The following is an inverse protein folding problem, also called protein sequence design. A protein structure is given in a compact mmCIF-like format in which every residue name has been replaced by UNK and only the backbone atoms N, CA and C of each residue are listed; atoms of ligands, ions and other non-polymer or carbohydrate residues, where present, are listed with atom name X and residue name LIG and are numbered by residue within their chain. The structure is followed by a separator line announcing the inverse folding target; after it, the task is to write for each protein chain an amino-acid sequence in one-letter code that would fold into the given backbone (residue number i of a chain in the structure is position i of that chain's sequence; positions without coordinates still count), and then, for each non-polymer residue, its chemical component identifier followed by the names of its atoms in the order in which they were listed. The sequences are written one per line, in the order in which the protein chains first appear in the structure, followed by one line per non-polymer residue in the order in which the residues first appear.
data_IF_567542733458
#
_entry.id   IF_567542733458
#
_cell.length_a   1.000
_cell.length_b   1.000
_cell.length_c   1.000
_cell.angle_alpha   90.00
_cell.angle_beta   90.00
_cell.angle_gamma   90.00
#
_symmetry.space_group_name_H-M   'P 1'
#
loop_
_entity.id
_entity.type
_entity.pdbx_description
1 polymer ?
#
# COMPACT_ATOMS: atom_id res chain seq x y z
N UNK A 1 -25.13 1.60 -6.93
CA UNK A 1 -23.57 1.45 -6.71
C UNK A 1 -23.24 2.56 -5.31
N UNK A 2 -22.90 1.54 -4.08
CA UNK A 2 -22.22 2.30 -2.87
C UNK A 2 -21.36 3.50 -3.13
N UNK A 3 -20.74 4.63 -2.52
CA UNK A 3 -19.83 5.29 -3.00
C UNK A 3 -18.73 4.60 -1.98
N UNK A 4 -17.23 4.77 -2.43
CA UNK A 4 -15.98 4.31 -2.11
C UNK A 4 -15.80 4.88 -0.68
N UNK A 5 -15.64 3.56 -0.29
CA UNK A 5 -14.54 4.08 1.20
C UNK A 5 -13.76 5.26 1.29
N UNK A 6 -12.59 5.05 0.00
CA UNK A 6 -11.48 5.38 -0.15
C UNK A 6 -11.58 6.31 -2.09
N UNK A 7 -11.41 7.19 -2.41
CA UNK A 7 -11.22 7.92 -3.46
C UNK A 7 -10.29 8.84 -4.12
N UNK A 8 -9.11 7.72 -4.66
CA UNK A 8 -8.28 9.14 -5.32
C UNK A 8 -8.74 9.06 -6.73
N UNK A 9 -9.03 10.42 -7.18
CA UNK A 9 -8.97 11.20 -8.39
C UNK A 9 -7.48 11.87 -9.23
N UNK A 10 -6.53 11.61 -9.28
CA UNK A 10 -5.93 12.46 -10.54
C UNK A 10 -4.68 13.12 -9.39
N UNK A 11 -4.28 11.89 -8.55
CA UNK A 11 -3.86 12.62 -7.41
C UNK A 11 -1.66 13.09 -8.09
N UNK A 12 -1.71 14.37 -7.95
CA UNK A 12 -0.42 14.60 -8.41
C UNK A 12 0.55 14.80 -7.19
N UNK A 13 2.19 14.54 -6.88
CA UNK A 13 2.86 14.88 -6.02
C UNK A 13 4.63 15.03 -6.65
N UNK A 14 4.94 16.05 -5.99
CA UNK A 14 6.17 16.19 -6.83
C UNK A 14 7.07 16.87 -5.73
N UNK A 15 8.12 16.67 -6.58
CA UNK A 15 9.32 17.24 -5.30
C UNK A 15 10.64 18.46 -6.31
N UNK A 16 10.85 19.19 -5.56
CA UNK A 16 11.90 20.14 -6.34
C UNK A 16 13.38 19.68 -6.51
N UNK A 17 13.68 19.36 -7.75
CA UNK A 17 15.04 18.80 -8.22
C UNK A 17 15.44 19.64 -9.01
N UNK A 18 16.50 20.45 -8.99
CA UNK A 18 17.67 21.19 -9.41
C UNK A 18 16.41 22.52 -10.48
N UNK A 19 15.56 22.99 -9.48
CA UNK A 19 14.96 24.65 -9.51
C UNK A 19 13.67 23.79 -10.50
N UNK A 20 13.27 22.85 -10.53
CA UNK A 20 12.17 22.21 -11.36
C UNK A 20 11.33 21.30 -10.55
N UNK A 21 9.67 21.16 -10.57
CA UNK A 21 9.17 20.79 -9.63
C UNK A 21 9.20 19.23 -10.87
N UNK A 22 9.27 18.21 -10.23
CA UNK A 22 9.34 16.95 -10.72
C UNK A 22 8.30 15.81 -10.03
N UNK A 23 7.60 15.48 -10.96
CA UNK A 23 6.33 14.66 -10.38
C UNK A 23 6.55 13.28 -10.41
N UNK A 24 6.44 12.46 -9.34
CA UNK A 24 6.74 11.46 -8.55
C UNK A 24 5.14 10.38 -8.59
N UNK A 25 4.28 11.30 -8.57
CA UNK A 25 3.08 10.78 -9.07
C UNK A 25 2.21 11.58 -9.95
N UNK A 26 2.15 10.80 -10.95
CA UNK A 26 1.67 11.38 -12.40
C UNK A 26 -0.04 11.31 -12.57
N UNK A 27 -0.87 11.76 -11.32
CA UNK A 27 -2.34 11.44 -11.63
C UNK A 27 -2.87 10.19 -11.56
N UNK A 28 -2.56 9.42 -10.73
CA UNK A 28 -3.16 8.30 -10.01
C UNK A 28 -4.60 8.46 -9.82
N UNK A 29 -5.23 7.46 -10.43
CA UNK A 29 -6.85 7.22 -9.93
C UNK A 29 -6.61 6.01 -9.53
N UNK A 30 -7.66 5.39 -8.48
CA UNK A 30 -7.95 4.28 -8.17
C UNK A 30 -8.88 4.42 -6.62
N UNK A 31 -9.60 3.50 -6.34
CA UNK A 31 -10.66 3.47 -5.41
C UNK A 31 -10.53 2.01 -4.66
N UNK A 32 -11.22 1.99 -3.41
CA UNK A 32 -11.18 1.20 -2.33
C UNK A 32 -12.66 1.22 -2.08
N UNK A 33 -13.50 -0.03 -1.64
CA UNK A 33 -14.62 -0.18 -2.05
C UNK A 33 -14.92 -0.62 -0.03
N UNK A 34 -16.12 0.09 0.37
CA UNK A 34 -15.82 -0.76 2.47
C UNK A 34 -15.68 -1.82 1.91
N UNK A 35 -14.95 -2.40 3.26
CA UNK A 35 -14.64 -3.92 3.34
C UNK A 35 -13.82 -4.46 1.89
N UNK A 36 -13.40 -3.61 0.71
CA UNK A 36 -12.69 -4.45 0.09
C UNK A 36 -11.16 -4.07 0.37
N UNK A 37 -10.37 -4.97 -0.11
CA UNK A 37 -8.53 -5.70 -0.03
C UNK A 37 -8.31 -5.26 -2.05
N UNK A 38 -7.76 -3.73 -1.48
CA UNK A 38 -6.85 -3.35 -3.00
C UNK A 38 -5.53 -3.71 -3.04
N UNK A 39 -4.67 -4.16 -3.52
CA UNK A 39 -3.28 -4.18 -3.95
C UNK A 39 -2.86 -3.00 -4.62
N UNK A 40 -1.61 -2.59 -4.19
CA UNK A 40 -1.13 -1.60 -5.03
C UNK A 40 0.36 -2.27 -5.12
N UNK A 41 0.75 -2.63 -6.35
CA UNK A 41 2.05 -3.23 -7.08
C UNK A 41 3.00 -2.43 -7.86
N UNK A 42 4.13 -3.02 -7.87
CA UNK A 42 5.31 -2.44 -8.72
C UNK A 42 6.78 -2.19 -8.73
N UNK A 43 7.82 -1.99 -9.11
CA UNK A 43 8.77 -2.11 -9.29
C UNK A 43 9.37 -1.06 -7.92
N UNK A 44 10.56 -0.96 -7.09
CA UNK A 44 10.68 0.34 -5.96
C UNK A 44 10.85 1.51 -6.85
N UNK A 45 10.25 2.53 -6.08
CA UNK A 45 10.32 3.67 -7.23
C UNK A 45 8.93 4.22 -7.59
N UNK A 46 8.04 3.35 -7.72
CA UNK A 46 7.12 3.57 -8.49
C UNK A 46 6.05 4.21 -7.82
N UNK A 47 6.05 4.86 -7.02
CA UNK A 47 4.92 5.79 -5.67
C UNK A 47 4.39 4.91 -5.44
N UNK A 48 4.50 3.57 -4.70
CA UNK A 48 3.56 2.72 -4.12
C UNK A 48 3.54 3.76 -2.58
N UNK A 49 4.78 3.74 -1.64
CA UNK A 49 4.54 4.44 -0.69
C UNK A 49 4.29 5.66 -0.32
N UNK A 50 5.09 6.21 -1.52
CA UNK A 50 4.26 7.83 -1.69
C UNK A 50 3.11 8.35 -2.03
N UNK A 51 1.89 7.00 -2.72
CA UNK A 51 1.03 6.80 -2.34
C UNK A 51 0.00 6.96 -0.93
N UNK A 52 1.00 5.68 -0.14
CA UNK A 52 0.13 6.02 0.94
C UNK A 52 0.01 6.78 2.09
N UNK A 53 1.97 7.91 1.95
CA UNK A 53 1.82 9.10 2.69
C UNK A 53 1.14 10.32 2.12
N UNK A 54 0.74 10.31 0.66
CA UNK A 54 0.10 11.42 0.41
C UNK A 54 -1.94 11.32 0.46
N UNK A 55 -2.18 10.25 0.92
CA UNK A 55 -3.49 10.20 1.31
C UNK A 55 -3.85 10.28 3.09
N UNK A 56 -2.53 9.82 3.86
CA UNK A 56 -2.16 10.45 4.91
C UNK A 56 -1.94 11.91 5.23
N UNK A 57 -1.57 12.66 3.69
CA UNK A 57 -0.50 14.12 4.36
C UNK A 57 0.52 13.99 4.93
N UNK A 58 1.08 12.66 4.40
CA UNK A 58 2.58 12.95 5.09
C UNK A 58 3.78 12.75 4.16
N UNK A 59 3.22 13.53 2.82
CA UNK A 59 4.17 14.09 2.32
C UNK A 59 5.52 14.18 3.01
N UNK A 60 6.95 14.08 3.21
CA UNK A 60 7.64 15.14 4.05
C UNK A 60 8.44 16.21 2.92
N UNK A 61 8.69 17.17 3.17
CA UNK A 61 9.22 18.33 2.63
C UNK A 61 10.50 18.24 2.26
N UNK A 62 11.05 18.17 0.68
CA UNK A 62 10.68 19.29 0.05
C UNK A 62 9.29 19.21 -0.34
N UNK A 63 9.00 17.57 -0.34
CA UNK A 63 7.61 17.10 -1.03
C UNK A 63 6.63 17.52 -0.97
N UNK A 64 5.26 17.83 -1.87
CA UNK A 64 4.14 18.21 -1.56
C UNK A 64 3.29 17.70 -2.21
N UNK A 65 1.95 17.74 -2.51
CA UNK A 65 1.00 17.32 -3.38
C UNK A 65 0.37 18.68 -4.04
N UNK A 66 0.78 18.47 -5.98
CA UNK A 66 0.41 18.87 -6.80
C UNK A 66 -1.22 19.55 -7.00
N UNK A 67 -2.12 18.01 -7.18
CA UNK A 67 -3.26 18.47 -7.30
C UNK A 67 -3.66 16.86 -7.26
N UNK A 68 -5.01 16.83 -8.18
CA UNK A 68 -6.01 16.05 -7.80
C UNK A 68 -6.84 15.49 -6.34
N UNK A 69 -7.41 14.23 -6.26
CA UNK A 69 -8.39 14.48 -4.70
C UNK A 69 -8.00 13.36 -3.89
N UNK A 70 -8.45 13.36 -2.90
CA UNK A 70 -8.30 12.14 -1.84
C UNK A 70 -9.69 12.09 -1.30
N UNK A 71 -10.55 11.61 -1.55
CA UNK A 71 -11.90 11.10 -0.67
C UNK A 71 -11.61 10.26 0.18
N UNK A 72 -12.21 10.48 1.03
CA UNK A 72 -12.23 8.97 2.46
C UNK A 72 -14.20 9.70 3.11
N UNK A 73 -14.40 8.04 2.97
CA UNK A 73 -15.91 8.20 3.39
C UNK A 73 -16.77 9.63 3.21
N UNK A 74 -16.77 10.56 2.13
CA UNK A 74 -17.42 11.36 1.63
C UNK A 74 -16.58 12.76 1.95
N UNK A 75 -15.32 13.11 2.60
CA UNK A 75 -15.05 14.11 2.87
C UNK A 75 -13.69 14.08 1.82
N UNK A 76 -13.04 14.96 1.76
CA UNK A 76 -12.08 15.29 0.59
C UNK A 76 -10.54 15.57 2.24
N UNK A 77 -9.70 14.71 2.27
CA UNK A 77 -8.18 14.88 2.85
C UNK A 77 -7.82 15.89 2.87
N UNK A 78 -7.77 16.29 1.54
CA UNK A 78 -6.29 17.35 1.18
C UNK A 78 -7.30 18.88 1.88
N UNK A 79 -8.45 19.11 1.77
CA UNK A 79 -9.09 19.77 2.36
C UNK A 79 -9.09 19.94 3.68
N UNK A 80 -8.88 19.05 4.70
CA UNK A 80 -9.34 19.10 6.05
C UNK A 80 -8.61 19.92 6.65
N UNK A 81 -8.81 20.36 7.75
CA UNK A 81 -7.79 21.22 9.12
C UNK A 81 -7.02 19.91 9.24
N UNK A 82 -5.48 20.77 9.84
CA UNK A 82 -4.47 19.18 10.75
C UNK A 82 -5.47 19.05 11.66
N UNK A 83 -5.82 19.36 12.57
CA UNK A 83 -6.97 19.15 13.92
C UNK A 83 -7.92 18.21 12.94
N UNK A 84 -8.91 18.23 11.98
CA UNK A 84 -9.43 17.15 11.48
C UNK A 84 -8.46 15.85 11.04
N UNK A 85 -7.38 16.47 10.50
CA UNK A 85 -6.28 15.09 9.95
C UNK A 85 -6.06 13.84 10.89
N UNK A 86 -5.56 14.81 12.36
CA UNK A 86 -5.35 14.60 13.19
C UNK A 86 -6.47 13.09 13.85
N UNK A 87 -7.78 13.69 13.70
CA UNK A 87 -8.68 12.59 14.13
C UNK A 87 -8.87 11.17 12.88
N UNK A 88 -8.31 11.54 11.37
CA UNK A 88 -8.34 10.64 11.01
C UNK A 88 -7.18 9.83 10.89
N UNK A 89 -6.15 10.04 11.12
CA UNK A 89 -5.03 9.49 11.25
C UNK A 89 -4.83 8.46 12.55
N UNK A 90 -4.61 7.64 12.64
CA UNK A 90 -4.65 6.34 13.41
C UNK A 90 -6.74 6.13 13.79
N UNK A 91 -7.21 7.00 13.68
CA UNK A 91 -8.33 6.70 14.76
C UNK A 91 -9.35 6.15 13.21
N UNK A 92 -9.53 6.87 12.15
CA UNK A 92 -10.05 6.02 11.33
C UNK A 92 -9.56 5.41 9.89
N UNK A 93 -8.42 6.31 9.12
CA UNK A 93 -7.12 5.54 8.64
C UNK A 93 -6.28 5.65 9.47
N UNK A 94 -5.40 4.06 9.38
CA UNK A 94 -4.37 3.27 9.81
C UNK A 94 -3.63 3.06 9.11
N UNK A 95 -1.46 2.79 9.48
CA UNK A 95 -0.97 2.45 8.62
C UNK A 95 -0.01 1.54 9.50
N UNK A 96 0.76 0.37 8.59
CA UNK A 96 1.55 -0.24 9.12
C UNK A 96 2.47 0.01 8.15
N UNK A 97 3.81 0.80 8.87
CA UNK A 97 4.88 1.16 8.07
C UNK A 97 5.99 -0.51 7.38
N UNK A 98 6.36 -0.11 6.79
CA UNK A 98 7.76 -1.74 6.40
C UNK A 98 8.83 -2.04 7.44
N UNK A 99 9.15 -1.12 8.13
CA UNK A 99 10.24 -1.26 9.41
C UNK A 99 9.39 -1.16 10.62
N UNK A 100 9.54 -2.69 11.19
CA UNK A 100 9.45 -2.67 12.38
C UNK A 100 10.29 -1.93 13.47
N UNK A 101 11.46 -2.09 13.16
CA UNK A 101 12.44 -1.72 14.02
C UNK A 101 12.19 0.07 14.17
N UNK A 102 11.93 0.67 13.60
CA UNK A 102 12.01 2.17 13.20
C UNK A 102 10.62 2.68 13.54
N UNK A 103 9.65 1.87 14.02
CA UNK A 103 8.25 1.92 14.05
C UNK A 103 8.07 1.82 15.98
N UNK A 104 8.74 0.96 16.27
CA UNK A 104 8.21 0.77 17.86
C UNK A 104 9.37 1.49 18.60
N UNK A 105 8.88 1.86 19.72
CA UNK A 105 9.95 2.88 20.58
C UNK A 105 10.31 1.62 21.31
N UNK A 106 11.49 1.22 21.29
CA UNK A 106 12.24 0.93 22.34
C UNK A 106 12.14 0.77 23.74
N UNK A 107 12.29 2.28 23.65
CA UNK A 107 12.26 2.33 25.54
C UNK A 107 10.70 2.18 26.04
N UNK A 108 9.80 2.29 25.46
CA UNK A 108 8.31 1.86 26.33
C UNK A 108 7.73 0.37 25.52
N UNK A 109 7.33 -0.08 26.59
CA UNK A 109 6.32 -1.51 26.51
C UNK A 109 5.42 -1.68 25.45
N UNK A 110 5.24 -2.43 25.17
CA UNK A 110 4.27 -2.93 24.02
C UNK A 110 3.02 -2.03 24.36
N UNK A 111 2.30 -2.30 25.64
CA UNK A 111 1.41 -1.91 26.13
C UNK A 111 0.86 -0.46 26.65
N UNK A 112 2.41 0.64 26.72
CA UNK A 112 2.36 1.63 26.81
C UNK A 112 2.20 2.28 25.55
N UNK A 113 2.39 1.90 24.43
CA UNK A 113 2.57 2.42 23.10
C UNK A 113 1.00 1.75 22.59
N UNK A 114 0.79 0.81 22.96
CA UNK A 114 -1.20 1.07 22.88
C UNK A 114 -2.41 1.42 23.52
N UNK A 115 -1.94 1.95 24.75
CA UNK A 115 -2.51 2.79 25.78
C UNK A 115 -2.30 4.07 25.17
N UNK A 116 -1.32 4.91 25.04
CA UNK A 116 -0.99 6.05 24.00
C UNK A 116 -1.92 6.14 22.91
N UNK A 117 -1.76 5.37 22.12
CA UNK A 117 -2.71 4.99 20.69
C UNK A 117 -4.11 4.85 21.28
N UNK A 118 -4.46 4.51 22.08
CA UNK A 118 -6.00 4.40 22.64
C UNK A 118 -6.29 5.74 23.17
N UNK A 119 -5.42 6.39 24.27
CA UNK A 119 -5.81 7.77 24.88
C UNK A 119 -5.78 8.69 23.30
N UNK A 120 -5.21 8.65 22.57
CA UNK A 120 -5.19 9.67 21.83
C UNK A 120 -6.26 9.46 21.42
N UNK A 121 -6.54 8.21 20.64
CA UNK A 121 -8.07 8.44 19.44
C UNK A 121 -9.25 7.82 20.46
N UNK A 122 -9.34 7.56 20.94
CA UNK A 122 -10.49 6.89 21.89
C UNK A 122 -10.82 7.36 23.26
N UNK A 123 -9.47 8.04 23.45
CA UNK A 123 -9.90 8.69 24.75
C UNK A 123 -10.04 7.56 26.19
N UNK A 124 -9.76 6.29 25.95
CA UNK A 124 -9.36 5.28 26.86
C UNK A 124 -7.90 5.70 27.75
N UNK A 125 -7.99 5.64 29.21
CA UNK A 125 -7.16 5.55 29.83
C UNK A 125 -7.21 4.15 30.50
N UNK A 126 -5.75 4.44 31.69
CA UNK A 126 -5.69 3.71 33.00
C UNK A 126 -6.43 2.04 32.84
N UNK A 127 -7.00 1.36 33.42
CA UNK A 127 -7.44 -0.12 33.58
C UNK A 127 -7.74 -0.68 31.95
N UNK A 128 -9.11 0.50 31.98
CA UNK A 128 -9.74 0.28 30.50
C UNK A 128 -9.05 0.50 29.20
N UNK A 129 -8.22 0.89 29.18
CA UNK A 129 -7.43 1.25 27.73
C UNK A 129 -6.03 -0.24 27.88
N UNK A 130 -5.60 -0.09 29.10
CA UNK A 130 -4.90 -1.83 29.29
C UNK A 130 -5.47 -2.84 29.07
N UNK A 131 -6.75 -3.05 29.32
CA UNK A 131 -7.50 -4.25 29.20
C UNK A 131 -7.50 -4.22 27.58
N UNK A 132 -8.43 -3.38 26.65
CA UNK A 132 -8.63 -3.19 25.54
C UNK A 132 -6.63 -3.87 24.47
N UNK A 133 -5.96 -2.98 25.24
CA UNK A 133 -4.54 -3.02 24.82
C UNK A 133 -4.70 -5.23 24.46
N UNK A 134 -5.10 -5.53 25.66
CA UNK A 134 -4.60 -6.70 26.07
C UNK A 134 -5.52 -7.86 24.94
N UNK A 135 -6.75 -7.29 24.49
CA UNK A 135 -7.68 -8.01 23.46
C UNK A 135 -7.07 -7.92 22.13
N UNK A 136 -6.51 -6.52 21.83
CA UNK A 136 -5.78 -5.77 20.72
C UNK A 136 -4.49 -7.18 20.00
N UNK A 137 -3.99 -7.13 21.74
CA UNK A 137 -3.02 -8.05 21.41
C UNK A 137 -3.37 -9.75 21.02
N UNK A 138 -4.01 -9.61 21.89
CA UNK A 138 -4.58 -11.67 21.68
C UNK A 138 -6.07 -11.81 19.97
N UNK A 139 -5.88 -10.77 19.74
CA UNK A 139 -6.73 -10.39 17.94
C UNK A 139 -5.58 -10.90 16.87
N UNK A 140 -4.11 -10.30 17.35
CA UNK A 140 -2.76 -10.43 16.14
C UNK A 140 -2.28 -11.84 17.19
N UNK A 141 -2.58 -12.45 18.00
CA UNK A 141 -2.31 -13.75 18.44
C UNK A 141 -0.97 -13.70 19.50
N UNK A 142 -1.06 -12.71 20.01
CA UNK A 142 0.08 -12.07 20.88
C UNK A 142 -0.88 -11.99 22.32
N UNK A 143 -0.29 -13.31 23.48
CA UNK A 143 -0.95 -13.18 24.62
C UNK A 143 -0.96 -11.76 25.25
N UNK A 144 -2.11 -11.50 26.35
CA UNK A 144 -2.33 -9.95 26.78
C UNK A 144 -1.56 -10.08 27.65
N UNK A 145 -1.06 -11.06 28.46
CA UNK A 145 0.19 -10.93 29.10
C UNK A 145 1.82 -10.07 28.92
N UNK A 146 1.81 -10.67 27.59
CA UNK A 146 2.91 -9.47 26.86
C UNK A 146 2.82 -8.13 26.45
N UNK A 147 2.10 -7.00 27.39
CA UNK A 147 1.32 -6.02 27.50
C UNK A 147 2.89 -5.31 28.01
N UNK A 148 3.66 -5.68 29.14
CA UNK A 148 4.49 -5.71 29.92
C UNK A 148 6.13 -5.56 29.19
N UNK A 149 5.95 -6.26 27.80
CA UNK A 149 7.78 -6.34 27.12
C UNK A 149 7.70 -5.64 26.33
N UNK A 150 9.04 -5.58 26.39
CA UNK A 150 9.74 -3.87 25.43
C UNK A 150 10.00 -5.24 23.70
N UNK A 151 10.09 -3.83 23.08
CA UNK A 151 10.61 -4.86 21.45
C UNK A 151 11.22 -5.39 21.12
N UNK A 152 12.68 -5.50 22.16
CA UNK A 152 13.44 -6.32 21.60
C UNK A 152 13.54 -7.52 22.39
N UNK A 153 12.33 -7.81 23.39
CA UNK A 153 12.15 -8.81 23.48
C UNK A 153 11.08 -10.15 22.79
N UNK A 154 10.75 -9.22 21.58
CA UNK A 154 9.85 -10.11 20.48
C UNK A 154 10.72 -10.38 19.12
N UNK A 155 10.40 -11.16 18.67
CA UNK A 155 10.92 -11.54 17.10
C UNK A 155 10.29 -10.61 16.38
N UNK A 156 11.07 -10.90 15.07
CA UNK A 156 10.35 -9.98 13.85
C UNK A 156 8.73 -10.27 13.66
N UNK A 157 8.70 -11.62 13.66
CA UNK A 157 6.82 -11.82 13.38
C UNK A 157 6.26 -11.43 14.38
N UNK A 158 6.58 -11.22 15.40
CA UNK A 158 5.92 -10.52 17.10
C UNK A 158 5.96 -9.10 16.68
N UNK A 159 7.04 -8.16 16.24
CA UNK A 159 7.22 -6.94 16.53
C UNK A 159 6.25 -6.40 15.29
N UNK A 160 6.12 -7.04 14.42
CA UNK A 160 5.11 -7.06 12.83
C UNK A 160 3.90 -7.33 13.73
N UNK A 161 3.33 -8.26 14.02
CA UNK A 161 2.25 -8.63 14.92
C UNK A 161 2.02 -7.38 15.84
N UNK A 162 2.68 -6.61 16.78
CA UNK A 162 2.84 -5.75 17.83
C UNK A 162 2.00 -4.62 16.75
N UNK A 163 2.58 -3.74 15.97
CA UNK A 163 2.46 -2.59 14.84
C UNK A 163 1.16 -3.17 14.20
N UNK A 164 0.47 -4.46 13.54
CA UNK A 164 -0.63 -4.69 13.66
C UNK A 164 -1.28 -4.28 14.17
N UNK A 165 -1.46 -4.83 15.66
CA UNK A 165 -2.33 -4.30 16.89
C UNK A 165 -2.51 -3.01 16.85
N UNK A 166 -1.54 -2.27 17.22
CA UNK A 166 -1.16 -1.22 17.05
C UNK A 166 -2.44 -0.13 16.34
N UNK A 167 -2.09 -0.42 15.00
CA UNK A 167 -2.78 0.00 14.11
C UNK A 167 -4.23 -0.49 13.86
N UNK A 168 -4.61 -1.27 14.32
CA UNK A 168 -5.77 -2.04 14.22
C UNK A 168 -6.89 -1.72 15.79
N UNK A 169 -6.06 -0.97 16.83
CA UNK A 169 -6.50 -1.21 18.09
C UNK A 169 -7.94 0.46 18.20
N UNK A 170 -7.43 1.22 17.44
CA UNK A 170 -8.70 2.22 17.24
C UNK A 170 -10.15 1.52 16.80
N UNK A 171 -10.00 0.88 15.74
CA UNK A 171 -11.08 -0.40 14.52
C UNK A 171 -11.45 1.27 13.68
N UNK A 172 -10.11 0.97 13.00
CA UNK A 172 -9.99 1.81 11.39
C UNK A 172 -11.06 1.52 10.60
N UNK A 173 -11.25 2.23 9.90
CA UNK A 173 -12.02 1.86 8.53
C UNK A 173 -11.23 1.36 7.48
N UNK A 174 -9.84 2.18 7.27
CA UNK A 174 -9.13 1.47 6.44
C UNK A 174 -7.68 1.33 6.60
N UNK A 175 -7.34 0.04 6.56
CA UNK A 175 -5.96 -0.14 7.02
C UNK A 175 -4.67 -0.14 5.65
N UNK A 176 -3.96 0.40 5.31
CA UNK A 176 -2.92 0.89 5.07
C UNK A 176 -1.37 -0.24 5.46
N UNK A 177 -1.33 -1.10 4.63
CA UNK A 177 -0.14 -2.20 4.92
C UNK A 177 0.73 -1.66 3.90
N UNK A 178 1.73 -1.04 4.32
CA UNK A 178 3.34 -0.41 3.55
C UNK A 178 3.88 -2.05 3.74
N UNK A 179 4.20 -2.49 2.91
CA UNK A 179 5.37 -3.39 2.40
C UNK A 179 5.15 -4.36 3.72
N UNK A 180 4.56 -4.97 4.66
CA UNK A 180 4.15 -5.63 6.09
C UNK A 180 4.61 -6.76 6.42
N UNK A 181 5.21 -7.24 5.17
CA UNK A 181 6.40 -8.74 5.21
C UNK A 181 7.56 -8.85 4.73
N UNK A 182 8.05 -7.68 4.21
CA UNK A 182 9.87 -7.32 4.22
C UNK A 182 10.28 -7.32 5.44
N UNK A 183 11.64 -7.87 5.06
CA UNK A 183 12.61 -8.73 5.78
C UNK A 183 11.87 -10.12 6.90
N UNK A 184 11.04 -10.59 6.71
CA UNK A 184 10.06 -11.74 7.35
C UNK A 184 10.60 -13.05 6.84
N UNK A 185 10.86 -13.80 6.96
CA UNK A 185 10.89 -15.50 6.66
C UNK A 185 9.66 -15.68 5.60
N UNK A 186 9.38 -16.52 4.97
CA UNK A 186 8.52 -16.92 4.32
C UNK A 186 7.74 -17.77 4.44
N UNK A 187 7.32 -18.17 5.34
CA UNK A 187 6.37 -18.71 6.55
C UNK A 187 5.48 -18.06 7.47
N UNK A 188 6.49 -16.85 8.07
CA UNK A 188 6.16 -15.55 8.85
C UNK A 188 5.24 -14.65 8.06
N UNK A 189 5.60 -14.56 6.56
CA UNK A 189 5.03 -13.76 5.26
C UNK A 189 3.78 -14.44 5.46
N UNK A 190 3.54 -15.66 5.16
CA UNK A 190 2.24 -16.17 5.18
C UNK A 190 1.30 -16.12 6.25
N UNK A 191 1.68 -16.18 7.44
CA UNK A 191 1.25 -15.78 8.64
C UNK A 191 0.57 -14.44 8.74
N UNK A 192 1.32 -12.80 8.39
CA UNK A 192 1.09 -12.20 9.03
C UNK A 192 -0.28 -11.76 7.61
N UNK A 193 0.30 -12.30 6.68
CA UNK A 193 -0.82 -12.24 5.53
C UNK A 193 -2.49 -13.14 5.93
N UNK A 194 -2.43 -14.37 6.02
CA UNK A 194 -3.53 -14.56 6.94
C UNK A 194 -4.27 -14.16 7.98
N UNK A 195 -3.16 -13.72 8.86
CA UNK A 195 -3.78 -12.47 9.95
C UNK A 195 -4.35 -11.44 9.33
N UNK A 196 -3.88 -10.32 8.51
CA UNK A 196 -4.93 -9.44 7.71
C UNK A 196 -5.78 -9.69 7.32
N UNK A 197 -6.21 -10.87 6.22
CA UNK A 197 -7.13 -11.54 5.73
C UNK A 197 -8.32 -11.59 6.80
N UNK A 198 -7.86 -12.07 8.01
CA UNK A 198 -8.90 -12.32 9.40
C UNK A 198 -9.42 -11.31 9.79
N UNK A 199 -8.18 -10.14 10.06
CA UNK A 199 -8.69 -9.01 10.67
C UNK A 199 -9.64 -8.10 9.93
N UNK A 200 -9.22 -8.10 8.38
CA UNK A 200 -10.39 -7.87 7.66
C UNK A 200 -11.67 -8.28 7.53
N UNK A 201 -11.77 -9.44 7.54
CA UNK A 201 -13.28 -10.04 8.00
C UNK A 201 -13.71 -9.94 9.50
N UNK A 202 -13.16 -10.03 10.04
CA UNK A 202 -13.33 -10.34 12.10
C UNK A 202 -14.19 -8.56 11.96
N UNK A 203 -12.93 -7.74 11.72
CA UNK A 203 -13.48 -6.17 12.01
C UNK A 203 -14.25 -5.31 10.85
N UNK A 204 -14.24 -6.21 9.85
CA UNK A 204 -14.97 -5.23 8.78
C UNK A 204 -14.06 -4.27 8.26
N UNK A 205 -12.83 -4.20 8.24
CA UNK A 205 -12.06 -3.26 7.18
C UNK A 205 -11.57 -2.93 6.22
N UNK A 206 -11.79 -2.21 5.44
CA UNK A 206 -10.93 -2.27 4.28
C UNK A 206 -9.03 -2.53 3.71
N UNK A 207 -9.05 -3.05 3.15
CA UNK A 207 -7.54 -3.41 3.48
C UNK A 207 -6.67 -2.47 1.97
N UNK A 208 -5.77 -1.46 2.39
CA UNK A 208 -4.69 -1.04 0.76
C UNK A 208 -3.80 -1.71 1.15
N UNK A 209 -2.57 -2.83 0.68
CA UNK A 209 -1.81 -3.68 0.46
C UNK A 209 -0.99 -3.41 -0.21
N UNK A 210 0.10 -2.91 0.33
CA UNK A 210 1.12 -2.16 -0.89
C UNK A 210 2.24 -3.45 -0.97
N UNK A 211 2.53 -4.27 -1.48
CA UNK A 211 3.50 -5.02 -1.40
C UNK A 211 4.61 -5.17 -3.41
N UNK A 212 5.34 -5.62 -3.28
CA UNK A 212 6.28 -6.34 -4.53
C UNK A 212 6.14 -7.46 -4.71
N UNK A 213 5.41 -8.03 -3.79
CA UNK A 213 5.60 -9.78 -3.78
C UNK A 213 3.90 -9.98 -4.24
N UNK A 214 3.73 -10.58 -5.56
CA UNK A 214 2.38 -10.82 -6.55
C UNK A 214 2.10 -11.66 -6.30
N UNK A 215 2.58 -12.77 -5.71
CA UNK A 215 1.60 -13.96 -5.23
C UNK A 215 1.10 -13.68 -3.58
N UNK A 216 1.47 -13.02 -2.82
CA UNK A 216 0.96 -13.02 -1.53
C UNK A 216 -0.28 -11.99 -2.17
N UNK A 217 -0.04 -10.87 -3.19
CA UNK A 217 -1.36 -9.67 -3.01
C UNK A 217 -2.30 -10.67 -4.24
N UNK A 218 -1.81 -11.85 -5.17
CA UNK A 218 -3.11 -12.71 -5.61
C UNK A 218 -3.91 -13.31 -4.07
N UNK A 219 -3.19 -13.84 -3.16
CA UNK A 219 -4.09 -14.41 -1.80
C UNK A 219 -4.54 -13.88 -1.15
N UNK A 220 -4.90 -12.16 -1.32
CA UNK A 220 -5.48 -11.43 -0.16
C UNK A 220 -5.97 -10.54 -0.74
N UNK A 221 -6.03 -9.62 -2.16
CA UNK A 221 -6.67 -8.97 -2.88
C UNK A 221 -7.58 -9.47 -3.40
N UNK A 222 -8.75 -8.32 -3.58
CA UNK A 222 -9.89 -8.35 -4.29
C UNK A 222 -9.51 -7.73 -6.00
N UNK A 223 -8.91 -6.82 -5.34
CA UNK A 223 -8.84 -5.62 -6.73
C UNK A 223 -7.04 -5.31 -6.74
N UNK A 224 -5.91 -5.18 -8.06
CA UNK A 224 -4.71 -4.77 -7.66
C UNK A 224 -4.84 -3.52 -8.80
N UNK A 225 -3.84 -2.93 -8.87
CA UNK A 225 -3.24 -1.49 -9.21
C UNK A 225 -1.88 -1.44 -9.47
N UNK A 226 -1.68 -1.48 -10.77
CA UNK A 226 0.04 -1.89 -11.29
C UNK A 226 0.73 -0.55 -11.73
N UNK A 227 1.32 0.27 -10.69
CA UNK A 227 2.09 1.33 -11.06
C UNK A 227 3.19 1.17 -11.65
N UNK A 228 3.87 2.05 -12.47
CA UNK A 228 5.32 2.25 -12.53
C UNK A 228 5.41 3.60 -13.01
N UNK A 229 6.49 4.00 -12.81
CA UNK A 229 7.22 5.98 -13.14
C UNK A 229 6.14 6.54 -12.27
N UNK A 230 5.64 6.38 -11.34
CA UNK A 230 4.34 7.78 -10.87
C UNK A 230 2.76 7.52 -11.47
N UNK A 231 2.52 6.15 -12.33
CA UNK A 231 1.42 6.08 -13.22
C UNK A 231 1.05 4.80 -12.64
N UNK A 232 -0.29 4.89 -13.12
CA UNK A 232 -0.90 3.77 -12.84
C UNK A 232 -1.06 3.00 -14.59
N UNK A 233 -0.25 1.57 -14.58
CA UNK A 233 -0.33 1.07 -15.85
C UNK A 233 -1.63 -0.19 -16.13
N UNK A 234 -1.76 -0.69 -14.98
CA UNK A 234 -2.81 -1.50 -15.23
C UNK A 234 -3.73 -1.49 -13.75
N UNK A 235 -5.03 -1.66 -14.02
CA UNK A 235 -6.05 -2.09 -12.79
C UNK A 235 -6.88 -2.92 -13.04
N UNK A 236 -7.52 -3.44 -11.79
CA UNK A 236 -8.45 -4.93 -12.32
C UNK A 236 -8.54 -5.85 -11.17
N UNK A 237 -9.88 -6.46 -11.00
CA UNK A 237 -9.59 -7.68 -10.04
C UNK A 237 -8.63 -8.75 -10.40
N UNK A 238 -7.94 -8.77 -9.08
CA UNK A 238 -6.69 -9.58 -9.12
C UNK A 238 -6.58 -10.81 -9.36
N UNK A 239 -7.05 -11.63 -9.50
CA UNK A 239 -7.49 -12.82 -10.31
C UNK A 239 -7.26 -12.88 -11.88
N UNK A 240 -8.01 -11.94 -12.62
CA UNK A 240 -7.76 -11.53 -13.79
C UNK A 240 -6.82 -11.14 -14.41
N UNK A 241 -5.92 -10.02 -13.33
CA UNK A 241 -4.54 -9.37 -13.71
C UNK A 241 -3.92 -9.82 -14.09
N UNK A 242 -3.54 -11.14 -12.80
CA UNK A 242 -2.62 -11.71 -12.55
C UNK A 242 -2.57 -13.31 -13.30
N UNK A 243 -4.23 -13.63 -13.83
CA UNK A 243 -4.09 -14.89 -14.74
C UNK A 243 -3.81 -14.66 -15.67
N UNK A 244 -4.31 -13.19 -16.61
CA UNK A 244 -3.91 -12.41 -18.09
C UNK A 244 -3.70 -11.20 -18.39
N UNK A 245 -2.37 -10.97 -17.82
CA UNK A 245 -2.27 -10.02 -17.97
C UNK A 245 -2.20 -9.29 -19.50
N UNK A 246 -2.71 -8.05 -19.63
CA UNK A 246 -2.72 -6.97 -20.21
C UNK A 246 -1.58 -6.37 -21.16
N UNK A 247 -1.24 -5.46 -20.06
CA UNK A 247 -0.05 -4.48 -19.99
C UNK A 247 1.40 -5.30 -20.06
N UNK A 248 2.36 -4.88 -20.94
CA UNK A 248 3.51 -5.70 -21.61
C UNK A 248 4.25 -5.21 -19.86
N UNK A 249 4.12 -4.33 -19.23
CA UNK A 249 4.99 -4.16 -18.02
C UNK A 249 4.46 -5.49 -16.79
N UNK A 250 3.11 -5.34 -16.77
CA UNK A 250 2.42 -6.67 -15.64
C UNK A 250 2.97 -7.99 -16.17
N UNK A 251 3.29 -8.03 -17.32
CA UNK A 251 3.48 -9.20 -17.88
C UNK A 251 4.93 -9.50 -17.89
N UNK A 252 5.76 -8.79 -17.70
CA UNK A 252 7.28 -8.83 -17.19
C UNK A 252 6.98 -8.71 -16.00
N UNK A 253 6.69 -8.15 -15.27
CA UNK A 253 6.38 -8.31 -13.24
C UNK A 253 5.99 -9.73 -13.59
N UNK A 254 5.31 -10.06 -13.68
CA UNK A 254 5.04 -11.56 -13.35
C UNK A 254 5.93 -12.76 -14.11
N UNK A 255 6.59 -12.23 -15.06
CA UNK A 255 8.05 -13.12 -15.68
C UNK A 255 9.10 -13.03 -14.56
N UNK A 256 8.75 -12.14 -13.79
CA UNK A 256 10.17 -12.03 -12.60
C UNK A 256 9.73 -13.29 -11.38
N UNK A 257 8.45 -13.25 -10.85
CA UNK A 257 7.83 -14.83 -10.20
C UNK A 257 8.72 -15.50 -10.09
N UNK A 258 9.53 -16.24 -9.06
CA UNK A 258 10.19 -17.67 -9.57
C UNK A 258 9.28 -18.84 -8.93
N UNK A 259 8.72 -19.64 -10.25
CA UNK A 259 7.46 -20.59 -9.95
C UNK A 259 8.24 -21.61 -8.77
N UNK A 260 7.90 -22.09 -8.36
CA UNK A 260 8.45 -23.76 -7.75
C UNK A 260 7.91 -24.52 -8.20
N UNK A 261 6.73 -24.97 -9.15
CA UNK A 261 6.87 -26.01 -10.29
C UNK A 261 7.25 -26.24 -11.27
N UNK A 262 8.20 -25.23 -11.60
CA UNK A 262 8.86 -25.05 -12.78
C UNK A 262 10.24 -25.83 -13.17
N UNK A 263 10.23 -26.78 -12.33
CA UNK A 263 11.40 -28.02 -12.46
C UNK A 263 11.81 -28.05 -13.62
N UNK A 264 13.02 -27.61 -14.30
CA UNK A 264 13.82 -27.64 -15.58
C UNK A 264 13.02 -26.84 -16.53
N UNK A 265 12.56 -25.36 -15.87
CA UNK A 265 11.70 -24.37 -16.84
C UNK A 265 12.66 -23.33 -17.09
N UNK A 266 13.16 -22.41 -17.33
CA UNK A 266 13.70 -20.90 -18.19
C UNK A 266 14.01 -20.36 -15.83
N UNK A 267 14.74 -19.98 -15.92
CA UNK A 267 14.89 -18.93 -14.86
C UNK A 267 14.28 -17.62 -14.76
N UNK A 268 13.75 -17.24 -14.15
CA UNK A 268 12.89 -16.03 -14.00
C UNK A 268 13.83 -14.91 -15.04
N UNK A 269 13.20 -13.84 -15.86
CA UNK A 269 14.07 -13.43 -16.33
C UNK A 269 13.73 -11.95 -15.70
N UNK A 270 14.89 -11.40 -15.65
CA UNK A 270 14.65 -9.57 -15.27
C UNK A 270 14.25 -8.68 -15.97
N UNK A 271 13.33 -8.03 -15.57
CA UNK A 271 12.98 -6.72 -16.41
C UNK A 271 14.05 -6.01 -17.24
N UNK A 272 14.91 -6.17 -17.90
CA UNK A 272 16.32 -4.95 -18.55
C UNK A 272 15.99 -3.33 -18.22
N UNK A 273 16.96 -3.06 -18.18
CA UNK A 273 17.25 -1.31 -18.10
C UNK A 273 17.15 -1.30 -16.30
N UNK A 274 16.85 0.28 -16.08
CA UNK A 274 16.55 0.46 -14.61
C UNK A 274 15.02 1.33 -14.61
N UNK A 275 14.27 1.25 -13.71
CA UNK A 275 12.94 2.09 -13.79
C UNK A 275 13.66 3.54 -13.91
N UNK A 276 12.78 4.24 -14.58
CA UNK A 276 13.42 6.15 -14.60
C UNK A 276 13.80 6.60 -13.32
N UNK A 277 14.59 7.51 -12.93
CA UNK A 277 14.96 7.80 -12.00
C UNK A 277 13.67 9.05 -11.76
N UNK A 278 13.88 9.73 -10.54
CA UNK A 278 13.17 10.77 -10.62
C UNK A 278 13.42 11.85 -11.19
N UNK A 279 12.35 12.39 -12.23
CA UNK A 279 12.79 13.55 -13.32
C UNK A 279 12.77 12.91 -14.59
N UNK A 280 13.37 11.51 -14.72
CA UNK A 280 13.76 11.01 -16.34
C UNK A 280 12.38 10.60 -16.84
N UNK A 281 11.16 10.94 -16.40
CA UNK A 281 10.34 10.20 -16.74
C UNK A 281 9.68 10.73 -17.89
N UNK A 282 9.35 10.57 -19.23
CA UNK A 282 9.03 10.50 -20.02
C UNK A 282 7.62 11.22 -20.16
N UNK A 283 7.21 11.98 -21.69
CA UNK A 283 6.01 12.64 -21.51
C UNK A 283 5.57 11.44 -21.56
N UNK A 284 5.29 10.72 -22.49
CA UNK A 284 4.33 9.24 -22.77
C UNK A 284 4.37 8.46 -21.75
N UNK A 285 4.60 7.48 -21.97
CA UNK A 285 4.26 5.84 -21.51
C UNK A 285 6.09 5.62 -20.79
N UNK A 286 5.83 6.25 -18.72
CA UNK A 286 6.92 5.40 -18.63
C UNK A 286 7.80 4.55 -18.46
N UNK A 287 6.88 3.15 -19.10
CA UNK A 287 7.51 1.79 -19.53
C UNK A 287 8.07 1.91 -20.66
N UNK A 288 8.18 2.73 -21.73
CA UNK A 288 8.73 2.62 -23.06
C UNK A 288 9.83 2.35 -23.61
N UNK A 289 11.27 2.71 -22.71
CA UNK A 289 12.24 2.40 -22.94
C UNK A 289 12.48 1.28 -22.39
N UNK A 290 11.77 0.25 -22.06
CA UNK A 290 12.26 -0.90 -21.25
C UNK A 290 10.88 -1.46 -21.95
N UNK A 291 10.14 -1.56 -22.86
CA UNK A 291 9.00 -2.21 -23.15
C UNK A 291 9.49 -2.96 -24.36
N UNK A 292 9.33 -4.20 -25.03
CA UNK A 292 9.37 -5.35 -26.03
C UNK A 292 8.31 -5.06 -26.80
N UNK A 293 7.13 -4.32 -26.67
CA UNK A 293 5.82 -3.76 -27.55
C UNK A 293 5.95 -2.59 -27.73
N UNK A 294 6.91 -1.70 -27.59
CA UNK A 294 6.84 -0.53 -27.72
C UNK A 294 6.76 -0.10 -28.82
N UNK A 295 5.91 1.08 -29.28
CA UNK A 295 5.41 1.87 -30.25
C UNK A 295 6.17 2.61 -30.92
N UNK A 296 5.90 3.94 -31.99
CA UNK A 296 6.69 5.41 -32.61
C UNK A 296 5.98 6.04 -31.17
N UNK A 297 4.71 6.18 -31.04
CA UNK A 297 3.99 7.18 -30.28
C UNK A 297 3.96 7.02 -28.52
N UNK A 298 4.64 5.79 -28.07
CA UNK A 298 4.59 5.34 -26.65
C UNK A 298 5.34 6.59 -26.04
N UNK A 299 6.42 6.93 -26.79
CA UNK A 299 7.34 8.21 -25.90
C UNK A 299 6.89 9.49 -25.94
N UNK A 300 6.00 9.92 -26.99
CA UNK A 300 5.59 11.46 -26.94
C UNK A 300 4.02 11.33 -26.06
N UNK A 301 3.25 10.14 -26.10
CA UNK A 301 2.11 10.48 -25.92
C UNK A 301 1.83 9.06 -24.69
N UNK A 302 1.26 9.92 -23.27
CA UNK A 302 0.90 8.92 -22.70
C UNK A 302 -0.68 8.01 -23.14
N UNK A 303 -0.93 7.09 -22.87
CA UNK A 303 -2.08 6.47 -23.81
C UNK A 303 -3.23 6.75 -22.49
N UNK A 304 -4.32 6.73 -22.97
CA UNK A 304 -5.50 7.36 -22.76
C UNK A 304 -5.77 5.80 -21.31
N UNK A 305 -6.75 5.79 -20.86
CA UNK A 305 -6.92 4.51 -20.05
C UNK A 305 -8.25 4.02 -20.76
N UNK A 306 -7.94 2.66 -21.47
CA UNK A 306 -9.26 2.27 -21.75
C UNK A 306 -9.87 1.18 -20.58
N UNK A 307 -11.39 1.01 -20.20
CA UNK A 307 -11.89 0.37 -19.21
C UNK A 307 -12.53 -0.59 -20.10
N UNK A 308 -12.27 -1.88 -19.65
CA UNK A 308 -13.11 -2.98 -20.31
C UNK A 308 -13.29 -4.35 -19.42
N UNK A 309 -14.10 -4.88 -19.11
CA UNK A 309 -14.89 -5.78 -18.30
C UNK A 309 -14.13 -5.45 -16.99
N UNK A 310 -13.91 -4.38 -16.01
CA UNK A 310 -13.89 -3.82 -15.18
C UNK A 310 -12.40 -4.03 -15.01
N UNK A 311 -11.74 -3.80 -15.93
CA UNK A 311 -9.72 -3.29 -16.18
C UNK A 311 -9.64 -2.31 -16.93
N UNK A 312 -8.92 -1.59 -16.10
CA UNK A 312 -8.20 -0.45 -16.82
C UNK A 312 -6.91 -0.74 -17.06
N UNK A 313 -6.81 0.19 -18.09
CA UNK A 313 -4.98 -0.57 -19.17
C UNK A 313 -4.98 1.05 -19.58
N UNK A 314 -3.39 1.57 -19.24
CA UNK A 314 -3.24 2.49 -19.95
C UNK A 314 -1.88 1.97 -21.19
N UNK A 315 -2.41 1.76 -22.04
CA UNK A 315 -1.59 0.75 -23.15
C UNK A 315 -2.17 0.80 -24.38
N UNK A 316 -1.47 1.36 -25.70
CA UNK A 316 -1.31 1.37 -27.10
C UNK A 316 -1.48 -0.14 -27.64
N UNK A 317 -0.65 -0.61 -27.01
CA UNK A 317 -0.16 -2.28 -27.76
C UNK A 317 -1.33 -3.09 -26.64
N UNK A 318 -2.13 -3.20 -25.89
CA UNK A 318 -3.13 -3.64 -25.20
C UNK A 318 -4.91 -3.15 -25.59
N UNK A 319 -4.63 -2.20 -26.74
CA UNK A 319 -5.92 -2.01 -27.27
C UNK A 319 -6.60 -2.94 -28.25
#
# INVERSE_FOLDING_TARGET
MTAPLLDIDRLRVGFPVAGRVVEALRGISFDVQPGEAVGLAGESGSGKSLTALAILRLVAPPGRVLGGRVGFAGHDLLALSEAEMRRVRGGEISIVFQDPLTSLNPAFTIGQQLVDVLAAHRGLRGRAAREHAGETLELVGIPGRRLDSYPFEFSGGMRQRALIAMAIACRPKLLIADEPTTALDVTIQAQIVALLARLRTELGLSLLFISHNLDLMAEICDRCVILYGGAVMEAGPAGTLFGAPRHPYTRRLLDCIPRLDAVGRELPRPIPGQPPALGQTAVGCPFEPRCPEALPHCSGIMPAESVEAGRRIACWAAA
#
